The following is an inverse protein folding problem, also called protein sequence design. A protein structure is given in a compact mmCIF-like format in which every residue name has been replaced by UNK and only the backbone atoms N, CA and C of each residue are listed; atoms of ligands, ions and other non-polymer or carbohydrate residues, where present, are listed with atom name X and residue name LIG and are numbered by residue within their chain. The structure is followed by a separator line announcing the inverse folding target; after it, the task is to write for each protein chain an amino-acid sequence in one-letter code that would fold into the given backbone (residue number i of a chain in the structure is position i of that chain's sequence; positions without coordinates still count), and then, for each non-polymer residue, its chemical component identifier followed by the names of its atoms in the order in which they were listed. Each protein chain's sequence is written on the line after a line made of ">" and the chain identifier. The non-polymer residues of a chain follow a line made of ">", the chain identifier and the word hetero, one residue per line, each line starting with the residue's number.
data_IF_857469988380
#
_entry.id   IF_857469988380
#
_cell.length_a   1.000
_cell.length_b   1.000
_cell.length_c   1.000
_cell.angle_alpha   90.00
_cell.angle_beta   90.00
_cell.angle_gamma   90.00
#
_symmetry.space_group_name_H-M   'P 1'
#
loop_
_entity.id
_entity.type
_entity.pdbx_description
1 polymer ?
#
# COMPACT_ATOMS: atom_id res chain seq x y z
N UNK A 1 41.74 60.44 34.94
CA UNK A 1 40.62 60.08 36.03
C UNK A 1 39.64 60.01 35.46
N UNK A 2 39.11 60.42 33.63
CA UNK A 2 38.05 60.63 33.21
C UNK A 2 37.41 59.65 32.70
N UNK A 3 37.81 58.38 31.98
CA UNK A 3 37.09 57.27 31.62
C UNK A 3 36.71 56.18 32.28
N UNK A 4 36.89 56.44 33.58
CA UNK A 4 36.11 55.49 34.59
C UNK A 4 34.13 56.67 35.05
N UNK A 5 34.48 57.50 34.92
CA UNK A 5 33.34 58.46 35.09
C UNK A 5 32.41 58.23 34.13
N UNK A 6 32.87 57.76 32.98
CA UNK A 6 31.64 57.52 31.95
C UNK A 6 31.64 56.21 31.80
N UNK A 7 32.26 55.66 32.20
CA UNK A 7 32.35 53.81 32.13
C UNK A 7 30.93 53.19 33.11
N UNK A 8 31.26 53.73 34.34
CA UNK A 8 29.76 53.38 35.50
C UNK A 8 28.44 53.76 34.62
N UNK A 9 27.76 54.60 34.71
CA UNK A 9 26.43 55.09 34.05
C UNK A 9 26.45 54.35 32.61
N UNK A 10 27.26 54.37 31.91
CA UNK A 10 27.36 53.39 30.80
C UNK A 10 26.68 52.00 30.58
N UNK A 11 27.97 51.48 31.67
CA UNK A 11 27.12 50.17 31.96
C UNK A 11 26.21 49.85 32.68
N UNK A 12 25.71 50.47 33.72
CA UNK A 12 24.29 50.34 34.35
C UNK A 12 22.95 50.88 33.16
N UNK A 13 23.59 51.61 32.26
CA UNK A 13 22.51 52.02 30.70
C UNK A 13 22.50 50.63 30.05
N UNK A 14 23.63 49.84 29.69
CA UNK A 14 23.37 48.13 29.07
C UNK A 14 22.97 47.54 30.29
N UNK A 15 23.26 46.77 31.59
CA UNK A 15 22.32 46.44 32.15
C UNK A 15 20.96 46.70 32.40
N UNK A 16 20.47 47.65 32.10
CA UNK A 16 18.77 48.02 31.74
C UNK A 16 17.93 47.72 30.60
N UNK A 17 19.31 47.28 29.69
CA UNK A 17 18.45 47.32 28.21
C UNK A 17 18.55 45.64 28.23
N UNK A 18 19.28 44.97 28.70
CA UNK A 18 19.26 43.35 29.07
C UNK A 18 18.53 42.64 29.30
N UNK A 19 17.40 43.56 30.45
CA UNK A 19 16.64 42.92 31.02
C UNK A 19 15.07 42.89 30.14
N UNK A 20 15.36 43.44 29.34
CA UNK A 20 14.39 43.33 28.42
C UNK A 20 13.93 42.54 26.80
N UNK A 21 15.40 41.88 27.14
CA UNK A 21 14.96 40.78 26.10
C UNK A 21 14.34 39.32 26.52
N UNK A 22 13.31 39.91 26.01
CA UNK A 22 11.73 39.05 26.48
C UNK A 22 12.24 38.16 25.18
N UNK A 23 12.45 36.86 25.67
CA UNK A 23 12.06 35.76 24.55
C UNK A 23 10.27 35.69 24.70
N UNK A 24 9.89 35.14 23.34
CA UNK A 24 8.85 34.69 23.46
C UNK A 24 8.54 33.34 23.97
N UNK A 25 7.86 33.17 25.24
CA UNK A 25 7.69 31.48 25.19
C UNK A 25 6.94 31.00 24.50
N UNK A 26 7.64 30.49 23.85
CA UNK A 26 7.44 29.18 22.68
C UNK A 26 6.50 28.40 23.29
N UNK A 27 5.29 28.14 23.18
CA UNK A 27 4.16 27.41 23.86
C UNK A 27 3.94 26.25 23.18
N UNK A 28 5.20 25.46 22.60
CA UNK A 28 5.27 24.22 21.58
C UNK A 28 4.33 24.13 20.50
N UNK A 29 3.80 22.86 19.67
CA UNK A 29 2.95 22.97 18.85
C UNK A 29 1.48 22.37 19.52
N UNK A 30 0.51 23.14 19.50
CA UNK A 30 -0.28 22.70 20.18
C UNK A 30 -1.29 21.48 20.20
N UNK A 31 -1.12 20.66 21.15
CA UNK A 31 -1.26 19.07 20.41
C UNK A 31 -3.09 19.10 20.59
N UNK A 32 -3.20 18.22 19.35
CA UNK A 32 -4.65 18.29 19.07
C UNK A 32 -4.95 16.89 19.73
N UNK A 33 -5.57 16.56 21.07
CA UNK A 33 -6.16 15.48 21.00
C UNK A 33 -7.67 15.43 21.12
N UNK A 34 -7.89 14.50 20.18
CA UNK A 34 -9.12 14.47 19.68
C UNK A 34 -9.83 13.45 20.90
N UNK A 35 -11.09 14.27 21.28
CA UNK A 35 -12.16 13.60 22.59
C UNK A 35 -12.71 12.17 22.06
N UNK A 36 -12.93 11.73 20.47
CA UNK A 36 -13.53 10.87 20.09
C UNK A 36 -12.39 9.89 20.08
N UNK A 37 -12.96 8.38 20.40
CA UNK A 37 -12.22 7.32 20.32
C UNK A 37 -12.35 6.77 18.76
N UNK A 38 -11.24 6.40 18.46
CA UNK A 38 -11.40 6.07 16.89
C UNK A 38 -12.60 4.95 16.41
N UNK A 39 -12.73 4.01 17.81
CA UNK A 39 -14.30 3.07 17.20
C UNK A 39 -15.08 3.98 17.01
N UNK A 40 -15.61 4.91 17.86
CA UNK A 40 -16.80 5.79 17.46
C UNK A 40 -16.87 6.53 16.24
N UNK A 41 -15.51 7.11 16.12
CA UNK A 41 -15.79 8.13 14.42
C UNK A 41 -15.73 6.96 13.93
N UNK A 42 -14.99 5.65 13.37
CA UNK A 42 -15.33 4.52 12.15
C UNK A 42 -16.71 4.28 12.26
N UNK A 43 -17.29 4.01 13.49
CA UNK A 43 -18.96 3.54 13.70
C UNK A 43 -19.81 4.86 13.00
N UNK A 44 -19.24 5.88 12.88
CA UNK A 44 -19.91 7.25 12.37
C UNK A 44 -19.46 7.56 11.42
N UNK A 45 -18.90 7.07 10.42
CA UNK A 45 -17.86 7.51 9.17
C UNK A 45 -18.49 6.21 8.30
N UNK A 46 -18.76 4.86 9.06
CA UNK A 46 -19.93 3.84 8.15
C UNK A 46 -21.00 4.35 8.22
N UNK A 47 -22.06 4.67 9.39
CA UNK A 47 -23.24 5.40 9.76
C UNK A 47 -23.59 6.54 8.26
N UNK A 48 -22.43 7.19 8.32
CA UNK A 48 -22.87 8.50 7.10
C UNK A 48 -22.15 8.20 5.84
N UNK A 49 -21.49 6.67 5.43
CA UNK A 49 -21.18 6.41 4.24
C UNK A 49 -22.44 6.05 3.68
N UNK A 50 -23.48 5.66 4.76
CA UNK A 50 -24.72 4.75 4.26
C UNK A 50 -25.87 5.68 3.94
N UNK A 51 -25.75 7.19 4.11
CA UNK A 51 -26.79 8.02 3.96
C UNK A 51 -26.61 8.28 2.55
N UNK A 52 -27.89 8.96 2.01
CA UNK A 52 -27.86 9.63 0.51
C UNK A 52 -27.32 10.57 0.43
N UNK A 53 -26.32 10.80 -0.44
CA UNK A 53 -25.45 11.89 -0.67
C UNK A 53 -26.24 13.08 -1.12
N UNK A 54 -26.40 14.44 0.21
CA UNK A 54 -27.44 15.23 -0.41
C UNK A 54 -26.49 16.66 -1.41
N UNK A 55 -25.24 16.29 -1.72
CA UNK A 55 -24.83 16.92 -2.97
C UNK A 55 -24.65 15.86 -4.02
N UNK A 56 -25.42 15.05 -4.42
CA UNK A 56 -25.45 13.98 -5.54
C UNK A 56 -25.74 14.21 -6.88
N UNK A 57 -27.05 15.23 -6.72
CA UNK A 57 -27.73 15.95 -7.76
C UNK A 57 -26.97 17.30 -8.47
N UNK A 58 -25.83 18.05 -7.33
CA UNK A 58 -25.05 18.74 -8.01
C UNK A 58 -23.52 18.03 -8.42
N UNK A 59 -23.30 17.11 -8.01
CA UNK A 59 -22.13 16.18 -8.25
C UNK A 59 -22.45 15.50 -9.77
N UNK A 60 -23.72 15.34 -9.74
CA UNK A 60 -23.43 14.58 -11.16
C UNK A 60 -23.99 15.59 -12.10
N UNK A 61 -24.52 16.93 -11.77
CA UNK A 61 -24.87 18.00 -12.58
C UNK A 61 -23.94 17.73 -13.86
N UNK A 62 -24.34 17.43 -14.95
CA UNK A 62 -23.35 17.49 -16.30
C UNK A 62 -22.65 16.13 -16.54
N UNK A 63 -22.59 15.28 -15.41
CA UNK A 63 -22.08 13.96 -15.95
C UNK A 63 -22.89 12.90 -16.06
N UNK A 64 -22.95 12.61 -17.50
CA UNK A 64 -23.65 11.85 -18.23
C UNK A 64 -23.73 10.27 -17.04
N UNK A 65 -25.62 9.64 -16.92
CA UNK A 65 -25.51 8.78 -16.43
C UNK A 65 -24.46 7.32 -16.73
N UNK A 66 -23.74 7.01 -15.93
CA UNK A 66 -22.84 5.66 -16.66
C UNK A 66 -23.78 4.92 -17.74
N UNK A 67 -23.64 4.52 -18.58
CA UNK A 67 -24.57 3.55 -19.34
C UNK A 67 -24.65 2.30 -19.05
N UNK A 68 -25.56 1.95 -18.18
CA UNK A 68 -25.84 0.26 -17.03
C UNK A 68 -25.24 -0.54 -18.42
N UNK A 69 -24.10 -1.15 -18.58
CA UNK A 69 -23.99 -2.47 -19.99
C UNK A 69 -24.78 -3.24 -19.44
N UNK A 70 -25.89 -3.40 -20.69
CA UNK A 70 -27.46 -4.02 -20.82
C UNK A 70 -27.18 -5.64 -20.12
N UNK A 71 -26.14 -5.83 -19.26
CA UNK A 71 -25.39 -7.48 -19.14
C UNK A 71 -25.73 -7.75 -17.96
N UNK A 72 -26.51 -8.23 -17.33
CA UNK A 72 -27.25 -8.76 -16.27
C UNK A 72 -25.36 -9.50 -15.20
N UNK A 73 -25.02 -8.99 -14.26
CA UNK A 73 -23.60 -9.56 -13.76
C UNK A 73 -23.95 -10.72 -13.40
N UNK A 74 -24.98 -12.37 -13.45
CA UNK A 74 -25.25 -12.82 -13.49
C UNK A 74 -24.49 -14.05 -14.57
N UNK A 75 -25.21 -13.05 -15.80
CA UNK A 75 -24.94 -13.71 -16.97
C UNK A 75 -23.39 -13.19 -17.57
N UNK A 76 -22.87 -12.26 -17.26
CA UNK A 76 -21.31 -12.05 -17.48
C UNK A 76 -20.64 -12.99 -16.51
N UNK A 77 -21.12 -13.44 -15.27
CA UNK A 77 -20.43 -14.74 -14.14
C UNK A 77 -20.76 -16.35 -15.17
N UNK A 78 -21.75 -16.56 -15.34
CA UNK A 78 -21.89 -17.14 -16.23
C UNK A 78 -20.92 -17.55 -17.51
N UNK A 79 -20.96 -16.58 -18.04
CA UNK A 79 -20.17 -16.34 -19.60
C UNK A 79 -18.15 -16.79 -19.11
N UNK A 80 -18.35 -16.17 -18.02
CA UNK A 80 -16.51 -16.44 -17.49
C UNK A 80 -16.19 -17.81 -16.88
N UNK A 81 -17.41 -18.40 -16.68
CA UNK A 81 -17.40 -20.09 -15.94
C UNK A 81 -17.29 -20.64 -17.08
N UNK A 82 -18.05 -20.56 -17.94
CA UNK A 82 -17.90 -21.46 -19.21
C UNK A 82 -16.43 -21.14 -19.57
N UNK A 83 -16.11 -20.14 -20.00
CA UNK A 83 -14.80 -19.55 -20.19
C UNK A 83 -13.60 -20.60 -19.88
N UNK A 84 -13.49 -20.36 -18.80
CA UNK A 84 -12.64 -20.86 -17.64
C UNK A 84 -12.77 -22.56 -17.75
N UNK A 85 -13.86 -23.61 -17.63
CA UNK A 85 -14.17 -24.28 -17.99
C UNK A 85 -14.22 -25.31 -19.42
N UNK A 86 -13.58 -24.27 -20.55
CA UNK A 86 -12.98 -24.18 -22.10
C UNK A 86 -11.62 -25.04 -21.74
N UNK A 87 -10.80 -24.49 -20.15
CA UNK A 87 -9.67 -24.49 -20.29
C UNK A 87 -8.88 -23.46 -21.24
N UNK A 88 -7.75 -23.90 -20.75
CA UNK A 88 -6.32 -23.09 -21.72
C UNK A 88 -6.05 -24.17 -22.57
N UNK A 89 -5.94 -24.19 -24.18
CA UNK A 89 -5.91 -25.33 -25.19
C UNK A 89 -4.12 -25.16 -24.87
N UNK A 90 -3.65 -24.58 -24.33
CA UNK A 90 -2.14 -24.49 -24.39
C UNK A 90 -1.89 -24.80 -22.37
N UNK A 91 -2.60 -25.20 -21.86
CA UNK A 91 -2.51 -25.45 -20.06
C UNK A 91 -1.74 -26.93 -20.22
N UNK A 92 -1.38 -27.02 -19.03
CA UNK A 92 -0.17 -28.64 -18.93
C UNK A 92 -1.05 -29.37 -18.90
N UNK A 93 -2.62 -29.62 -18.54
CA UNK A 93 -3.66 -30.33 -18.64
C UNK A 93 -4.36 -30.78 -19.91
N UNK A 94 -3.92 -29.68 -20.97
CA UNK A 94 -4.35 -29.83 -21.94
C UNK A 94 -4.12 -31.39 -22.38
N UNK A 95 -2.98 -31.96 -22.70
CA UNK A 95 -3.00 -33.68 -22.77
C UNK A 95 -3.17 -34.46 -21.89
N UNK A 96 -3.81 -33.76 -20.84
CA UNK A 96 -4.03 -35.11 -19.60
C UNK A 96 -5.17 -35.97 -20.21
N UNK A 97 -4.97 -37.14 -20.46
CA UNK A 97 -5.68 -38.95 -21.29
C UNK A 97 -5.54 -38.62 -22.47
N UNK A 98 -4.73 -37.93 -23.34
CA UNK A 98 -4.29 -38.18 -24.64
C UNK A 98 -3.39 -39.18 -24.78
N UNK A 99 -3.16 -40.54 -25.17
CA UNK A 99 -2.06 -40.99 -25.57
C UNK A 99 -1.13 -40.66 -26.35
N UNK A 100 0.02 -40.65 -25.60
CA UNK A 100 1.38 -39.82 -26.56
C UNK A 100 1.65 -40.83 -26.80
N UNK A 101 1.80 -40.66 -28.42
CA UNK A 101 2.60 -41.59 -28.95
C UNK A 101 4.31 -41.16 -28.80
N UNK A 102 5.01 -41.96 -28.19
CA UNK A 102 6.38 -41.31 -27.82
C UNK A 102 7.20 -42.78 -28.77
N UNK A 103 7.76 -42.24 -29.65
CA UNK A 103 8.90 -42.83 -30.37
C UNK A 103 10.03 -43.15 -29.55
N UNK A 104 10.20 -42.00 -28.82
CA UNK A 104 11.29 -42.95 -27.62
C UNK A 104 11.24 -43.18 -26.08
N UNK A 105 11.83 -44.53 -25.87
CA UNK A 105 11.63 -45.01 -24.40
C UNK A 105 12.19 -44.23 -23.45
N UNK A 106 11.93 -43.15 -23.64
CA UNK A 106 12.26 -42.05 -22.27
C UNK A 106 10.99 -41.95 -21.28
N UNK A 107 10.61 -42.26 -20.05
CA UNK A 107 9.40 -41.73 -19.55
C UNK A 107 9.37 -40.73 -19.05
N UNK A 108 8.25 -40.22 -19.77
CA UNK A 108 7.80 -38.75 -19.21
C UNK A 108 7.91 -38.73 -17.61
N UNK A 109 6.72 -39.18 -17.43
CA UNK A 109 6.48 -39.26 -15.92
C UNK A 109 7.56 -39.37 -14.91
N UNK A 110 8.56 -40.02 -14.90
CA UNK A 110 9.76 -40.27 -13.93
C UNK A 110 10.81 -38.87 -14.40
N UNK A 111 10.80 -38.29 -15.65
CA UNK A 111 11.34 -37.21 -15.66
C UNK A 111 11.26 -35.77 -15.35
N UNK A 112 9.41 -35.74 -15.13
CA UNK A 112 8.99 -34.30 -14.70
C UNK A 112 8.71 -34.51 -13.19
N UNK A 113 8.96 -35.56 -12.72
CA UNK A 113 8.95 -36.00 -11.43
C UNK A 113 9.91 -35.89 -10.68
N UNK A 114 11.45 -35.93 -11.45
CA UNK A 114 12.90 -35.66 -11.02
C UNK A 114 13.04 -34.66 -11.58
N UNK A 115 12.54 -33.40 -12.15
CA UNK A 115 12.38 -32.61 -12.65
C UNK A 115 12.06 -31.18 -11.02
N UNK A 116 10.88 -32.22 -10.45
CA UNK A 116 9.74 -31.45 -9.49
C UNK A 116 10.91 -31.56 -8.10
N UNK A 117 11.40 -32.47 -7.85
CA UNK A 117 11.92 -33.18 -7.03
C UNK A 117 13.57 -32.30 -6.68
N UNK A 118 13.84 -31.75 -7.98
CA UNK A 118 15.32 -31.28 -8.29
C UNK A 118 14.76 -29.49 -7.95
N UNK A 119 13.80 -29.21 -8.72
CA UNK A 119 13.12 -28.02 -8.27
C UNK A 119 13.29 -27.75 -6.80
N UNK A 120 12.51 -28.53 -5.78
CA UNK A 120 11.94 -28.50 -4.61
C UNK A 120 13.60 -28.86 -3.78
N UNK A 121 13.92 -29.01 -4.37
CA UNK A 121 15.70 -29.16 -3.34
C UNK A 121 16.25 -27.60 -3.53
N UNK A 122 16.00 -26.88 -4.25
CA UNK A 122 16.67 -25.57 -4.29
C UNK A 122 18.12 -25.98 -5.07
N UNK A 123 18.94 -24.62 -5.89
CA UNK A 123 20.06 -24.83 -6.01
C UNK A 123 21.04 -23.77 -4.79
N UNK A 124 21.00 -25.26 -3.90
CA UNK A 124 21.82 -25.05 -2.66
C UNK A 124 22.97 -25.91 -2.95
N UNK A 125 23.55 -25.84 -4.43
CA UNK A 125 24.83 -26.97 -4.11
C UNK A 125 26.30 -25.83 -4.11
N UNK A 126 26.76 -25.40 -2.48
CA UNK A 126 27.91 -25.01 -2.52
C UNK A 126 28.63 -24.62 -3.45
N UNK A 127 29.16 -23.90 -3.86
CA UNK A 127 30.78 -23.41 -4.73
C UNK A 127 31.65 -23.86 -3.14
N UNK A 128 32.43 -24.52 -3.58
CA UNK A 128 33.37 -25.35 -2.53
C UNK A 128 34.31 -23.66 -2.42
N UNK A 129 34.20 -23.35 -1.24
CA UNK A 129 35.49 -22.50 -0.89
C UNK A 129 37.17 -23.00 -1.17
N UNK A 130 37.35 -22.17 -2.24
CA UNK A 130 39.10 -22.05 -2.39
C UNK A 130 39.66 -21.35 -1.36
N UNK A 131 40.60 -21.97 -0.48
CA UNK A 131 41.74 -21.52 0.46
C UNK A 131 41.94 -23.06 1.44
N UNK A 132 43.42 -22.68 1.85
CA UNK A 132 43.98 -21.49 2.19
C UNK A 132 44.69 -21.04 0.59
#
# INVERSE_FOLDING_TARGET
>A
MRLSRIMIPVASLCLLWAVNARAEHYHGVLQFQSGANRADVHAQALAASHLPDAFREGASAGVAPAAGGQIEKSEVRAQALAAARVGNPFGDSAGAGVASTSIGTVDRQAVRAEARATAARGVNKAIPSLGP
#
